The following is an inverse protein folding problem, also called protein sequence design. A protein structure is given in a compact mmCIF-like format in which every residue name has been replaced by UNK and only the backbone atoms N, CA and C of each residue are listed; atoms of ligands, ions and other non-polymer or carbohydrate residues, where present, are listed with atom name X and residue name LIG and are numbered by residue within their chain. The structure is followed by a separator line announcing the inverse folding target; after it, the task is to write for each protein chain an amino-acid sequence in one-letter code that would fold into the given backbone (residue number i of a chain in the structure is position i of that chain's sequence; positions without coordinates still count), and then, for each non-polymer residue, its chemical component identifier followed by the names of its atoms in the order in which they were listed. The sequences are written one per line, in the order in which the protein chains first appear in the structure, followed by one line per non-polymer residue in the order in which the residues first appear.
data_IF_232414548145
#
_entry.id   IF_232414548145
#
_cell.length_a   1.000
_cell.length_b   1.000
_cell.length_c   1.000
_cell.angle_alpha   90.00
_cell.angle_beta   90.00
_cell.angle_gamma   90.00
#
_symmetry.space_group_name_H-M   'P 1'
#
loop_
_entity.id
_entity.type
_entity.pdbx_description
1 polymer ?
#
# COMPACT_ATOMS: atom_id res chain seq x y z
N UNK A 1 -28.84 -52.04 -1.09
CA UNK A 1 -30.23 -52.52 -0.32
C UNK A 1 -30.05 -50.97 0.69
N UNK A 2 -31.32 -50.74 0.43
CA UNK A 2 -32.06 -49.08 0.96
C UNK A 2 -31.43 -48.65 2.26
N UNK A 3 -31.57 -47.20 2.72
CA UNK A 3 -30.73 -46.76 4.30
C UNK A 3 -31.23 -45.30 4.21
N UNK A 4 -32.11 -44.82 3.86
CA UNK A 4 -32.57 -43.47 4.12
C UNK A 4 -32.05 -42.63 5.11
N UNK A 5 -31.87 -41.16 5.80
CA UNK A 5 -32.50 -40.55 7.01
C UNK A 5 -32.10 -39.21 6.41
N UNK A 6 -33.11 -38.73 6.26
CA UNK A 6 -33.27 -37.02 6.69
C UNK A 6 -33.37 -36.72 7.94
N UNK A 7 -32.53 -35.72 8.18
CA UNK A 7 -33.02 -34.97 8.66
C UNK A 7 -32.65 -33.16 9.20
N UNK A 8 -33.14 -32.07 8.65
CA UNK A 8 -33.19 -30.66 9.19
C UNK A 8 -32.79 -30.37 10.55
N UNK A 9 -31.62 -29.79 11.12
CA UNK A 9 -31.98 -28.76 12.55
C UNK A 9 -31.81 -27.65 12.17
N UNK A 10 -32.58 -26.59 12.17
CA UNK A 10 -32.36 -25.54 12.83
C UNK A 10 -32.06 -25.30 14.49
N UNK A 11 -30.78 -24.50 14.96
CA UNK A 11 -30.78 -23.87 16.34
C UNK A 11 -29.74 -22.85 15.91
N UNK A 12 -31.11 -21.67 15.84
CA UNK A 12 -30.86 -20.87 17.22
C UNK A 12 -29.79 -19.82 17.44
N UNK A 13 -30.27 -18.40 17.27
CA UNK A 13 -29.29 -17.20 18.23
C UNK A 13 -29.40 -17.31 19.18
N UNK A 14 -28.08 -17.63 19.73
CA UNK A 14 -27.97 -17.45 21.43
C UNK A 14 -26.79 -16.96 21.30
N UNK A 15 -26.95 -15.40 21.69
CA UNK A 15 -25.97 -14.33 22.36
C UNK A 15 -24.85 -15.50 23.46
N UNK A 16 -23.98 -16.36 22.90
CA UNK A 16 -22.88 -16.22 23.82
C UNK A 16 -21.55 -15.29 23.54
N UNK A 17 -21.30 -14.62 24.72
CA UNK A 17 -19.85 -13.68 24.73
C UNK A 17 -18.88 -15.21 25.23
N UNK A 18 -18.25 -15.53 24.24
CA UNK A 18 -17.43 -16.47 24.19
C UNK A 18 -16.24 -16.49 23.21
N UNK A 19 -15.06 -16.27 23.38
CA UNK A 19 -14.06 -16.17 22.04
C UNK A 19 -14.36 -17.59 21.19
N UNK A 20 -14.40 -16.73 19.90
CA UNK A 20 -14.10 -17.88 18.67
C UNK A 20 -12.82 -18.21 19.04
N UNK A 21 -12.04 -18.97 19.59
CA UNK A 21 -10.91 -19.11 19.22
C UNK A 21 -10.60 -19.73 17.39
N UNK A 22 -10.32 -18.77 16.47
CA UNK A 22 -10.29 -19.00 15.44
C UNK A 22 -8.99 -19.96 15.27
N UNK A 23 -8.19 -21.27 14.97
CA UNK A 23 -7.14 -21.84 15.44
C UNK A 23 -6.12 -21.10 14.77
N UNK A 24 -4.62 -20.96 14.90
CA UNK A 24 -3.70 -19.68 14.74
C UNK A 24 -3.61 -20.69 13.02
N UNK A 25 -3.61 -21.99 13.06
CA UNK A 25 -3.60 -22.81 11.06
C UNK A 25 -4.41 -21.95 10.27
N UNK A 26 -5.17 -20.98 10.15
CA UNK A 26 -5.75 -19.94 9.45
C UNK A 26 -5.63 -18.69 9.46
N UNK A 27 -4.50 -18.33 10.40
CA UNK A 27 -4.47 -17.01 10.25
C UNK A 27 -2.73 -17.22 9.65
N UNK A 28 -2.69 -16.96 7.71
CA UNK A 28 -1.35 -17.71 7.49
C UNK A 28 -0.79 -16.05 7.72
N UNK A 29 0.24 -16.70 8.39
CA UNK A 29 1.51 -15.85 8.14
C UNK A 29 2.21 -15.24 9.73
N UNK A 30 3.33 -16.00 9.76
CA UNK A 30 4.05 -15.28 11.16
C UNK A 30 4.19 -13.92 10.86
N UNK A 31 4.21 -13.49 11.96
CA UNK A 31 4.14 -12.22 12.10
C UNK A 31 5.75 -11.24 12.29
N UNK A 32 6.60 -11.11 10.56
CA UNK A 32 6.87 -11.50 10.87
C UNK A 32 7.04 -9.47 10.56
N UNK A 33 7.50 -8.83 12.03
CA UNK A 33 6.99 -7.00 12.15
C UNK A 33 7.69 -6.78 11.56
N UNK A 34 7.50 -5.78 10.62
CA UNK A 34 8.25 -4.98 9.26
C UNK A 34 9.29 -4.70 10.52
N UNK A 35 10.95 -4.43 9.97
CA UNK A 35 11.74 -3.81 10.29
C UNK A 35 11.59 -2.59 10.31
N UNK A 36 11.76 -1.76 11.36
CA UNK A 36 11.49 -0.29 11.91
C UNK A 36 12.39 0.82 11.07
N UNK A 37 11.96 1.44 10.17
CA UNK A 37 13.28 2.33 9.78
C UNK A 37 13.15 3.87 10.52
N UNK A 38 14.45 4.46 11.06
CA UNK A 38 14.90 5.41 11.66
C UNK A 38 14.42 6.49 11.53
N UNK A 39 13.44 6.84 10.57
CA UNK A 39 13.29 8.25 9.72
C UNK A 39 11.76 8.48 9.86
N UNK A 40 11.36 9.57 10.37
CA UNK A 40 9.97 10.52 10.22
C UNK A 40 9.33 9.78 9.34
N UNK A 41 7.94 9.67 9.68
CA UNK A 41 6.69 9.07 8.84
C UNK A 41 6.63 10.33 7.68
N UNK A 42 6.69 11.48 7.96
CA UNK A 42 6.36 12.72 7.13
C UNK A 42 7.46 12.49 5.67
N UNK A 43 8.96 11.94 6.14
CA UNK A 43 9.81 11.74 5.00
C UNK A 43 9.52 10.21 3.92
N UNK A 44 8.97 9.42 4.53
CA UNK A 44 8.47 8.08 3.61
C UNK A 44 6.93 8.03 2.80
N UNK A 45 6.38 9.12 3.80
CA UNK A 45 4.95 10.00 2.99
C UNK A 45 5.29 10.26 1.73
N UNK A 46 6.39 11.49 1.43
CA UNK A 46 6.52 12.26 0.62
C UNK A 46 7.37 11.38 -0.54
N UNK A 47 8.22 10.34 0.26
CA UNK A 47 8.85 9.09 -0.93
C UNK A 47 7.79 8.31 -1.51
N UNK A 48 6.80 7.88 -0.95
CA UNK A 48 5.55 7.13 -1.24
C UNK A 48 5.01 7.94 -2.06
N UNK A 49 4.17 8.70 -1.67
CA UNK A 49 3.33 9.59 -2.67
C UNK A 49 4.29 10.31 -4.03
N UNK A 50 4.90 10.58 -3.84
CA UNK A 50 6.37 10.47 -5.06
C UNK A 50 6.36 9.75 -6.53
N UNK A 51 6.46 8.28 -5.50
CA UNK A 51 6.33 6.99 -6.39
C UNK A 51 5.26 6.60 -6.90
N UNK A 52 4.20 6.91 -5.97
CA UNK A 52 2.59 6.92 -6.88
C UNK A 52 2.63 7.43 -8.08
N UNK A 53 2.81 9.36 -7.59
CA UNK A 53 2.67 9.91 -8.85
C UNK A 53 3.11 9.87 -9.83
N UNK A 54 4.60 9.15 -9.43
CA UNK A 54 5.81 8.82 -10.77
C UNK A 54 5.07 7.69 -11.68
N UNK A 55 4.24 6.58 -10.87
CA UNK A 55 3.95 5.23 -11.41
C UNK A 55 2.13 5.63 -12.36
N UNK A 56 1.82 6.84 -11.94
CA UNK A 56 0.21 7.21 -12.73
C UNK A 56 0.86 7.92 -13.59
N UNK A 57 1.62 8.92 -13.72
CA UNK A 57 2.33 9.80 -15.15
C UNK A 57 2.78 8.62 -15.87
N UNK A 58 3.90 7.77 -15.68
CA UNK A 58 4.14 6.39 -16.02
C UNK A 58 2.95 5.66 -17.04
N UNK A 59 2.22 5.43 -16.66
CA UNK A 59 1.03 4.60 -16.72
C UNK A 59 0.52 4.82 -18.03
N UNK A 60 0.16 6.47 -17.49
CA UNK A 60 -1.21 7.65 -18.47
C UNK A 60 -0.15 7.74 -19.43
N UNK A 61 1.13 7.68 -19.99
CA UNK A 61 1.91 8.15 -20.89
C UNK A 61 2.65 7.10 -21.89
N UNK A 62 2.75 5.92 -21.20
CA UNK A 62 3.23 4.56 -21.79
C UNK A 62 2.42 3.64 -21.91
N UNK A 63 1.07 3.76 -21.41
CA UNK A 63 0.57 2.40 -21.24
C UNK A 63 -0.70 2.37 -21.59
N UNK A 64 -1.19 3.89 -21.60
CA UNK A 64 -2.75 4.44 -22.19
C UNK A 64 -3.80 4.79 -21.25
N UNK A 65 -3.20 4.50 -19.60
CA UNK A 65 -5.02 4.00 -18.99
C UNK A 65 -5.48 5.42 -18.83
N UNK A 66 -5.26 6.66 -19.49
CA UNK A 66 -5.86 8.22 -19.48
C UNK A 66 -5.46 8.67 -18.03
N UNK A 67 -6.45 9.75 -18.04
CA UNK A 67 -6.23 10.49 -17.05
C UNK A 67 -6.56 9.80 -15.52
N UNK A 68 -6.34 10.02 -14.40
CA UNK A 68 -6.62 9.50 -13.22
C UNK A 68 -7.31 10.27 -12.58
N UNK A 69 -8.30 9.69 -11.81
CA UNK A 69 -10.06 10.36 -11.58
C UNK A 69 -9.69 10.55 -9.47
N UNK A 70 -9.73 11.12 -8.92
CA UNK A 70 -9.25 11.22 -7.35
C UNK A 70 -10.27 10.03 -6.82
N UNK A 71 -10.01 9.43 -5.74
CA UNK A 71 -11.28 8.61 -4.99
C UNK A 71 -12.04 9.09 -4.06
N UNK A 72 -13.33 9.49 -4.56
CA UNK A 72 -14.61 10.34 -3.67
C UNK A 72 -15.22 9.17 -2.62
N UNK A 73 -15.17 8.00 -3.06
CA UNK A 73 -15.99 7.46 -2.69
C UNK A 73 -15.34 6.34 -1.49
N UNK A 74 -14.06 6.40 -1.13
CA UNK A 74 -13.37 5.77 -0.50
C UNK A 74 -12.48 6.76 0.33
N UNK A 75 -11.70 6.71 1.58
CA UNK A 75 -10.57 6.94 1.82
C UNK A 75 -9.21 7.08 1.00
N UNK A 76 -8.31 8.30 0.77
CA UNK A 76 -7.05 8.22 -0.03
C UNK A 76 -6.45 7.45 1.02
N UNK A 77 -5.92 7.85 2.22
CA UNK A 77 -5.26 7.42 2.43
C UNK A 77 -5.57 6.51 4.25
N UNK A 78 -4.94 5.94 4.70
CA UNK A 78 -5.06 5.28 6.33
C UNK A 78 -3.59 4.77 6.86
N UNK A 79 -3.83 4.60 8.06
CA UNK A 79 -2.78 3.42 8.81
C UNK A 79 -3.31 2.30 7.96
N UNK A 80 -2.30 2.09 7.63
CA UNK A 80 -2.05 0.66 6.79
C UNK A 80 -2.40 -0.84 7.82
N UNK A 81 -2.89 -1.08 7.84
CA UNK A 81 -3.61 -2.77 8.02
C UNK A 81 -2.94 -3.75 7.92
N UNK A 82 -1.57 -3.77 6.61
CA UNK A 82 -0.99 -4.70 6.35
C UNK A 82 0.63 -4.90 6.92
N UNK A 83 1.09 -4.08 7.03
CA UNK A 83 2.20 -3.33 7.74
C UNK A 83 2.09 -3.19 9.21
N UNK A 84 2.32 -3.93 9.74
CA UNK A 84 2.54 -3.80 11.49
C UNK A 84 3.49 -3.38 11.79
N UNK A 85 3.56 -2.34 12.51
CA UNK A 85 4.99 -1.43 12.90
C UNK A 85 5.03 -1.81 14.48
N UNK A 86 5.71 -1.98 15.38
CA UNK A 86 6.38 -1.86 16.76
C UNK A 86 6.13 -0.41 17.00
N UNK A 87 5.63 -0.38 18.96
CA UNK A 87 5.17 1.19 19.12
C UNK A 87 6.25 2.32 18.88
N UNK A 88 5.55 3.21 18.63
CA UNK A 88 6.11 4.70 18.25
C UNK A 88 6.59 4.78 16.46
N UNK A 89 6.14 3.31 15.86
CA UNK A 89 6.44 3.28 14.53
C UNK A 89 4.72 3.27 13.91
N UNK A 90 4.27 3.77 12.25
CA UNK A 90 3.37 3.54 12.04
C UNK A 90 4.03 2.93 10.46
N UNK A 91 3.25 2.89 9.69
CA UNK A 91 2.63 2.69 8.37
C UNK A 91 1.31 2.83 8.05
N UNK A 92 1.52 4.22 6.71
CA UNK A 92 0.62 4.55 6.25
C UNK A 92 0.46 4.08 4.44
N UNK A 93 -1.08 4.00 4.63
CA UNK A 93 -1.49 3.10 3.32
C UNK A 93 -2.00 4.14 2.04
N UNK A 94 -1.38 4.24 0.76
CA UNK A 94 -1.87 5.74 -0.15
C UNK A 94 -2.68 4.71 -1.60
N UNK A 95 -3.86 5.43 -1.66
CA UNK A 95 -4.53 5.04 -2.87
C UNK A 95 -5.74 5.87 -2.88
N UNK A 96 -4.96 6.81 -3.97
CA UNK A 96 -5.30 8.27 -4.67
C UNK A 96 -6.34 8.34 -5.59
N UNK A 97 -6.15 7.27 -6.65
CA UNK A 97 -6.87 7.46 -7.36
C UNK A 97 -7.55 6.90 -8.63
N UNK A 98 -7.72 6.26 -9.35
CA UNK A 98 -8.26 4.98 -10.52
C UNK A 98 -7.96 5.80 -11.89
N UNK A 99 -7.71 4.78 -12.69
CA UNK A 99 -7.54 5.11 -14.13
C UNK A 99 -8.33 4.35 -14.53
N UNK A 100 -8.08 4.09 -16.73
CA UNK A 100 -8.58 2.97 -16.79
C UNK A 100 -7.93 1.84 -17.04
N UNK A 101 -8.44 0.34 -16.98
CA UNK A 101 -7.17 -0.69 -16.34
C UNK A 101 -6.25 -0.97 -17.68
N UNK A 102 -4.86 -1.60 -17.40
CA UNK A 102 -4.11 -1.74 -18.54
C UNK A 102 -4.65 -2.31 -19.26
N UNK A 103 -4.16 -2.52 -20.53
CA UNK A 103 -4.95 -3.34 -22.00
C UNK A 103 -4.00 -4.90 -21.20
N UNK A 104 -4.37 -5.93 -21.07
CA UNK A 104 -4.34 -6.89 -21.07
C UNK A 104 -3.09 -7.63 -21.61
N UNK A 105 -2.80 -7.34 -22.97
CA UNK A 105 -2.01 -7.73 -23.74
C UNK A 105 -0.17 -6.72 -23.18
N UNK A 106 -0.04 -5.80 -22.97
CA UNK A 106 0.74 -5.10 -21.87
C UNK A 106 0.72 -5.03 -20.66
N UNK A 107 -0.11 -5.88 -19.80
CA UNK A 107 -0.10 -6.23 -18.48
C UNK A 107 1.44 -6.41 -17.84
N UNK A 108 2.38 -7.37 -18.50
CA UNK A 108 3.47 -7.95 -18.35
C UNK A 108 4.61 -6.75 -18.56
N UNK A 109 4.59 -5.90 -19.37
CA UNK A 109 5.27 -4.98 -19.87
C UNK A 109 4.94 -3.45 -18.73
N UNK A 110 3.86 -3.15 -18.70
CA UNK A 110 3.30 -2.55 -17.76
C UNK A 110 4.33 -2.79 -16.07
N UNK A 111 3.99 -3.83 -15.57
CA UNK A 111 4.41 -4.44 -14.58
C UNK A 111 5.88 -4.41 -14.20
N UNK A 112 6.89 -4.79 -15.36
CA UNK A 112 7.79 -4.68 -14.96
C UNK A 112 8.29 -3.01 -15.36
N UNK A 113 7.94 -2.19 -15.73
CA UNK A 113 8.42 -0.87 -15.93
C UNK A 113 7.87 -0.49 -14.43
N UNK A 114 6.85 -0.63 -13.81
CA UNK A 114 6.09 -0.34 -12.67
C UNK A 114 7.36 -0.75 -11.80
N UNK A 115 7.86 -2.07 -11.72
CA UNK A 115 9.13 -2.65 -11.15
C UNK A 115 10.50 -1.58 -11.24
N UNK A 116 10.69 -1.36 -12.62
CA UNK A 116 12.48 -0.58 -12.27
C UNK A 116 11.82 0.99 -11.95
N UNK A 117 10.59 1.27 -11.53
CA UNK A 117 10.08 3.17 -10.84
C UNK A 117 10.84 2.27 -9.36
N UNK A 118 9.96 1.32 -9.13
CA UNK A 118 9.91 1.17 -7.99
C UNK A 118 10.97 0.44 -6.87
N UNK A 119 12.28 0.08 -7.65
CA UNK A 119 13.35 -0.87 -7.24
C UNK A 119 14.48 0.70 -6.91
N UNK A 120 14.38 1.76 -7.32
CA UNK A 120 14.89 2.33 -6.43
C UNK A 120 14.60 2.73 -4.91
N UNK A 121 13.59 2.29 -4.60
CA UNK A 121 12.53 2.41 -3.79
C UNK A 121 12.98 1.13 -2.52
N UNK A 122 13.49 0.50 -3.13
CA UNK A 122 14.04 -1.31 -2.38
C UNK A 122 13.08 -2.07 -2.55
N UNK A 123 12.10 -1.75 -3.84
CA UNK A 123 11.09 -2.91 -3.54
C UNK A 123 11.60 -4.28 -4.32
N UNK A 124 10.84 -5.31 -4.08
CA UNK A 124 11.14 -6.70 -4.73
C UNK A 124 10.83 -6.48 -6.27
N UNK A 125 10.98 -7.56 -6.96
CA UNK A 125 10.21 -8.33 -8.27
C UNK A 125 8.47 -8.31 -7.81
N UNK A 126 7.62 -8.14 -9.08
CA UNK A 126 6.55 -8.36 -8.72
C UNK A 126 6.04 -9.60 -8.82
N UNK A 127 5.26 -10.09 -7.55
CA UNK A 127 4.99 -11.74 -7.71
C UNK A 127 3.52 -11.55 -8.35
N UNK A 128 3.07 -12.54 -9.19
CA UNK A 128 1.83 -12.56 -9.59
C UNK A 128 0.73 -12.79 -8.30
N UNK A 129 -0.32 -12.17 -8.32
CA UNK A 129 -1.20 -12.41 -7.48
C UNK A 129 -2.93 -12.76 -8.34
N UNK A 130 -3.18 -13.23 -7.73
CA UNK A 130 -4.67 -13.96 -8.52
C UNK A 130 -5.66 -13.11 -8.31
N UNK A 131 -5.80 -12.38 -8.61
CA UNK A 131 -7.31 -10.97 -8.30
C UNK A 131 -8.59 -12.21 -9.30
N UNK A 132 -9.49 -11.95 -8.39
CA UNK A 132 -11.06 -12.37 -8.80
C UNK A 132 -11.48 -12.09 -10.00
N UNK A 133 -10.81 -11.21 -10.29
CA UNK A 133 -11.33 -10.35 -11.66
C UNK A 133 -9.93 -9.32 -12.51
N UNK A 134 -9.65 -9.83 -14.18
CA UNK A 134 -8.42 -8.81 -14.02
C UNK A 134 -7.12 -9.12 -13.97
N UNK A 135 -6.07 -8.41 -13.61
CA UNK A 135 -4.67 -8.84 -13.50
C UNK A 135 -4.82 -8.07 -12.28
N UNK A 136 -3.57 -8.76 -11.16
CA UNK A 136 -2.86 -7.72 -10.33
C UNK A 136 -1.30 -8.38 -10.11
N UNK A 137 -0.42 -7.38 -9.01
CA UNK A 137 0.65 -7.59 -8.85
C UNK A 137 1.14 -7.16 -7.91
N UNK A 138 1.97 -7.96 -7.06
CA UNK A 138 2.56 -7.36 -5.45
C UNK A 138 3.82 -6.94 -5.44
N UNK A 139 4.64 -5.85 -5.41
CA UNK A 139 5.73 -5.70 -5.05
C UNK A 139 6.17 -5.61 -3.36
N UNK A 140 7.20 -6.63 -2.94
CA UNK A 140 7.41 -6.25 -1.50
C UNK A 140 8.66 -5.80 -1.26
N UNK A 141 8.44 -4.75 0.11
CA UNK A 141 9.81 -4.20 -0.04
C UNK A 141 10.02 -5.11 1.22
N UNK A 142 11.17 -6.12 0.81
CA UNK A 142 11.77 -7.32 2.14
C UNK A 142 12.09 -6.57 3.47
N UNK A 143 12.57 -5.53 3.62
CA UNK A 143 13.43 -4.26 5.09
C UNK A 143 11.90 -3.94 5.53
N UNK A 144 11.28 -3.47 4.92
CA UNK A 144 9.97 -2.45 5.52
C UNK A 144 8.80 -3.16 5.69
N UNK A 145 8.96 -3.92 4.67
CA UNK A 145 7.54 -4.89 5.12
C UNK A 145 6.51 -4.22 3.85
N UNK A 146 6.90 -2.74 3.39
CA UNK A 146 6.08 -1.98 2.74
C UNK A 146 5.48 -2.85 1.62
N UNK A 147 4.19 -2.81 1.24
CA UNK A 147 3.91 -3.40 -0.23
C UNK A 147 3.13 -2.15 -1.27
N UNK A 148 3.28 -2.31 -2.22
CA UNK A 148 2.79 -1.87 -3.22
C UNK A 148 2.13 -2.80 -4.58
N UNK A 149 1.16 -2.84 -4.42
CA UNK A 149 -0.27 -3.86 -5.07
C UNK A 149 -0.97 -2.65 -6.28
N UNK A 150 -0.96 -3.52 -7.78
CA UNK A 150 -1.44 -2.96 -8.34
C UNK A 150 -2.55 -4.04 -9.32
N UNK A 151 -3.93 -3.29 -9.21
CA UNK A 151 -4.92 -3.97 -9.38
C UNK A 151 -5.35 -3.20 -10.66
N UNK A 152 -5.34 -4.51 -11.75
CA UNK A 152 -6.17 -3.81 -13.21
C UNK A 152 -7.28 -4.50 -13.20
N UNK A 153 -8.31 -4.15 -13.01
CA UNK A 153 -9.61 -4.72 -12.97
C UNK A 153 -10.21 -4.69 -14.16
N UNK A 154 -11.32 -5.27 -14.90
CA UNK A 154 -12.05 -5.10 -16.14
C UNK A 154 -12.59 -3.57 -15.94
N UNK A 155 -12.74 -2.85 -14.93
CA UNK A 155 -13.69 -1.39 -14.94
C UNK A 155 -12.45 -0.47 -14.34
N UNK A 156 -11.28 -0.70 -13.87
CA UNK A 156 -10.27 0.63 -13.27
C UNK A 156 -9.17 -0.30 -13.22
N UNK A 157 -8.14 1.00 -13.27
CA UNK A 157 -6.77 0.70 -12.82
C UNK A 157 -6.66 1.15 -11.09
N UNK A 158 -6.14 0.56 -10.18
CA UNK A 158 -5.70 1.09 -8.99
C UNK A 158 -4.17 0.93 -8.49
N UNK A 159 -3.33 1.54 -7.77
CA UNK A 159 -2.17 1.42 -7.16
C UNK A 159 -2.47 1.70 -5.84
N UNK A 160 -2.04 0.78 -4.28
CA UNK A 160 -1.87 0.94 -3.05
C UNK A 160 -0.91 0.86 -2.68
N UNK A 161 -0.37 1.59 -2.33
CA UNK A 161 1.39 1.80 -1.44
C UNK A 161 1.42 2.18 -0.25
N UNK A 162 2.19 1.45 0.56
CA UNK A 162 2.48 1.53 1.58
C UNK A 162 4.25 2.22 1.96
N UNK A 163 3.96 3.14 3.10
CA UNK A 163 5.48 3.64 4.00
C UNK A 163 6.46 2.51 4.19
N UNK A 164 5.74 1.54 4.87
CA UNK A 164 6.66 0.97 5.52
C UNK A 164 6.38 1.13 7.12
N UNK A 165 6.76 0.66 7.83
CA UNK A 165 7.29 1.36 9.28
C UNK A 165 8.12 3.05 9.87
N UNK A 166 7.60 3.68 9.58
CA UNK A 166 8.44 5.27 9.80
C UNK A 166 7.84 5.71 11.12
N UNK A 167 9.24 6.72 12.16
CA UNK A 167 8.89 7.06 13.06
C UNK A 167 8.05 7.83 13.46
N UNK A 168 6.46 7.38 13.96
CA UNK A 168 5.71 8.30 14.04
C UNK A 168 5.05 8.20 15.93
N UNK A 169 5.45 9.29 15.74
CA UNK A 169 4.88 10.18 17.46
C UNK A 169 3.40 10.68 17.69
N UNK A 170 2.93 10.17 16.36
CA UNK A 170 1.41 10.23 16.86
C UNK A 170 0.39 8.42 17.17
N UNK A 171 0.11 8.97 18.53
CA UNK A 171 -0.77 7.37 18.49
C UNK A 171 -1.48 6.91 17.83
N UNK A 172 -2.28 7.65 16.90
CA UNK A 172 -3.35 7.44 15.95
C UNK A 172 -2.54 7.50 14.55
N UNK A 173 -1.36 7.55 14.44
CA UNK A 173 -0.51 7.98 13.41
C UNK A 173 -0.60 8.96 12.71
N UNK A 174 -0.18 9.48 11.56
CA UNK A 174 -0.45 10.27 10.61
C UNK A 174 0.16 11.23 11.33
N UNK A 175 1.42 11.53 11.96
CA UNK A 175 2.18 12.71 12.72
C UNK A 175 2.35 13.46 11.69
N UNK A 176 2.30 14.95 12.04
CA UNK A 176 2.63 16.31 11.21
C UNK A 176 1.99 16.14 9.87
N UNK A 177 1.00 15.30 10.06
CA UNK A 177 0.27 15.56 8.60
C UNK A 177 -0.75 17.07 8.77
N UNK A 178 -0.94 17.93 7.52
CA UNK A 178 -0.17 17.50 5.80
C UNK A 178 1.18 17.02 5.62
N UNK A 179 1.84 17.50 6.01
CA UNK A 179 3.55 17.76 5.58
C UNK A 179 3.57 16.39 5.14
N UNK A 180 4.19 16.56 3.83
CA UNK A 180 4.74 15.17 3.64
C UNK A 180 3.99 15.06 2.38
N UNK A 181 3.01 15.82 1.49
CA UNK A 181 1.73 15.64 1.08
C UNK A 181 1.99 16.90 -0.12
N UNK A 182 3.03 17.40 -0.31
CA UNK A 182 3.06 18.66 -0.94
C UNK A 182 3.46 18.03 -2.69
N UNK A 183 3.96 16.74 -2.86
CA UNK A 183 3.87 16.23 -4.50
C UNK A 183 2.46 15.83 -4.61
N UNK A 184 1.52 15.53 -4.24
CA UNK A 184 -0.01 15.04 -4.76
C UNK A 184 -0.49 16.59 -5.17
N UNK A 185 -0.55 16.76 -6.35
CA UNK A 185 -1.16 17.42 -7.62
C UNK A 185 -2.49 17.42 -6.92
N UNK A 186 -3.28 19.25 -6.95
CA UNK A 186 -4.13 19.44 -6.51
C UNK A 186 -5.45 18.26 -7.02
N UNK A 187 -5.89 18.37 -8.69
CA UNK A 187 -6.84 17.49 -9.12
C UNK A 187 -6.76 15.95 -8.94
N UNK A 188 -5.76 15.10 -7.99
CA UNK A 188 -5.91 14.29 -7.25
C UNK A 188 -6.14 14.03 -5.67
N UNK A 189 -6.64 15.08 -5.36
CA UNK A 189 -6.92 15.36 -3.60
C UNK A 189 -8.28 15.25 -3.69
N UNK A 190 -9.17 14.21 -2.57
CA UNK A 190 -10.56 14.35 -2.34
C UNK A 190 -10.16 14.30 -0.63
N UNK A 191 -10.91 12.40 -0.20
CA UNK A 191 -11.52 12.12 1.46
C UNK A 191 -10.31 12.31 1.91
N UNK A 192 -8.90 12.23 1.49
CA UNK A 192 -7.64 11.88 2.14
C UNK A 192 -7.99 10.72 3.23
N UNK A 193 -7.47 11.73 4.37
CA UNK A 193 -7.84 10.43 5.72
C UNK A 193 -9.02 10.20 6.29
N UNK A 194 -10.53 10.57 5.60
CA UNK A 194 -11.23 10.30 6.18
C UNK A 194 -12.58 11.21 5.05
N UNK A 195 -14.15 10.84 5.61
CA UNK A 195 -15.02 11.60 4.90
C UNK A 195 -15.27 12.93 5.00
N UNK A 196 -14.81 13.58 5.80
CA UNK A 196 -15.09 15.01 6.51
C UNK A 196 -14.60 16.03 5.59
N UNK A 197 -15.56 16.76 4.61
CA UNK A 197 -14.88 17.45 3.85
C UNK A 197 -14.53 19.17 4.56
N UNK A 198 -13.78 19.42 3.90
CA UNK A 198 -12.60 19.22 3.02
C UNK A 198 -11.18 18.42 3.74
N UNK A 199 -10.62 17.59 3.39
CA UNK A 199 -9.16 17.24 4.16
C UNK A 199 -8.41 18.03 4.00
N UNK A 200 -7.45 18.60 4.90
CA UNK A 200 -6.77 19.70 4.25
C UNK A 200 -5.23 18.72 3.99
N UNK A 201 -4.47 19.08 2.89
CA UNK A 201 -3.19 18.96 2.27
C UNK A 201 -2.49 19.81 2.50
N UNK A 202 -1.04 19.29 2.46
CA UNK A 202 -0.38 20.72 1.65
C UNK A 202 -0.25 21.17 0.64
N UNK A 203 0.02 22.56 0.65
CA UNK A 203 0.15 23.33 -0.65
C UNK A 203 1.04 22.13 -2.00
N UNK A 204 0.38 22.34 -3.26
CA UNK A 204 0.98 21.75 -4.24
C UNK A 204 2.30 22.14 -4.70
N UNK A 205 3.29 21.39 -4.49
CA UNK A 205 4.24 22.31 -4.96
C UNK A 205 5.42 21.32 -6.11
N UNK A 206 4.94 21.61 -7.06
CA UNK A 206 5.97 20.80 -8.31
C UNK A 206 7.34 20.57 -8.41
N UNK A 207 7.90 21.65 -7.65
CA UNK A 207 9.33 21.53 -7.42
C UNK A 207 10.09 20.95 -6.21
N UNK A 208 9.07 20.34 -5.48
CA UNK A 208 9.79 18.88 -4.40
C UNK A 208 10.19 18.35 -5.39
N UNK A 209 11.44 17.88 -5.31
CA UNK A 209 12.46 16.59 -5.56
C UNK A 209 11.95 15.57 -4.80
N UNK A 210 11.20 14.80 -5.38
CA UNK A 210 11.12 13.02 -4.84
C UNK A 210 12.26 12.41 -5.60
N UNK A 211 13.30 11.92 -4.41
CA UNK A 211 14.68 11.19 -4.73
C UNK A 211 13.66 9.91 -4.03
N UNK A 212 14.43 8.65 -4.22
CA UNK A 212 14.61 7.67 -3.58
C UNK A 212 15.13 7.46 -2.55
N UNK A 213 14.89 6.93 -1.44
CA UNK A 213 15.48 6.80 -0.50
C UNK A 213 17.05 6.40 -0.83
N UNK A 214 17.90 6.78 0.29
CA UNK A 214 19.54 6.85 0.15
C UNK A 214 19.43 4.95 -0.11
N UNK A 215 20.34 4.70 -0.48
CA UNK A 215 20.66 3.04 -0.53
C UNK A 215 21.63 3.13 0.46
N UNK A 216 20.97 1.76 1.61
CA UNK A 216 21.79 1.32 2.47
C UNK A 216 23.22 1.83 2.57
N UNK A 217 23.67 2.00 3.69
CA UNK A 217 25.46 1.76 3.38
C UNK A 217 25.79 0.66 3.78
N UNK A 218 26.76 -0.28 2.86
CA UNK A 218 26.82 -1.59 3.18
C UNK A 218 27.61 -1.36 4.38
N UNK A 219 26.76 -2.59 5.81
CA UNK A 219 27.59 -2.53 6.57
C UNK A 219 29.20 -2.60 6.30
N UNK A 220 30.01 -1.52 7.30
CA UNK A 220 31.73 -1.83 7.15
C UNK A 220 31.69 -3.14 7.63
N UNK A 221 31.94 -3.65 6.88
CA UNK A 221 32.36 -5.15 8.16
C UNK A 221 33.56 -4.53 9.07
N UNK A 222 34.07 -4.26 10.01
CA UNK A 222 34.55 -4.35 10.91
C UNK A 222 35.75 -4.93 11.04
N UNK A 223 36.91 -4.61 10.70
CA UNK A 223 37.90 -5.43 10.97
C UNK A 223 38.25 -5.73 12.14
N UNK A 224 37.86 -6.66 12.94
CA UNK A 224 38.58 -6.81 14.02
C UNK A 224 39.66 -7.04 14.09
N UNK A 225 40.72 -6.13 14.56
CA UNK A 225 42.20 -6.11 14.82
C UNK A 225 42.21 -6.88 15.92
N UNK A 226 43.46 -7.69 16.08
CA UNK A 226 44.21 -8.84 16.34
C UNK A 226 43.82 -8.93 17.91
#
# INVERSE_FOLDING_TARGET
MVGKKALAALCAVAACAAGCDIPDEYLGGGEATASPVERPIVELRRETLGLEISLYRMLSQEYGVGEWKPQEEQIQTKVSAFVVCSAGYSSELYRLATAAPIPTEKWKAATARIYELAKPYGFGKPEPYIHTEGNAGILTNPRTGAELTVISHPKFLLIEIDTGCGKDNSPQGFSDWPRGTEVVPDNLRSTGRGFSLPEKWAPYDPNVVVTPPPSPAAKRSGTAAK
#
